data_IF_710312612903
#
_entry.id   IF_710312612903
#
_cell.length_a   1.000
_cell.length_b   1.000
_cell.length_c   1.000
_cell.angle_alpha   90.00
_cell.angle_beta   90.00
_cell.angle_gamma   90.00
#
_symmetry.space_group_name_H-M   'P 1'
#
loop_
_entity.id
_entity.type
_entity.pdbx_description
1 polymer ?
#
# COMPACT_ATOMS: atom_id res chain seq x y z
N UNK A 1 -0.07 12.47 0.52
CA UNK A 1 0.57 11.33 -0.07
C UNK A 1 -0.24 11.14 -1.22
N UNK A 2 -1.63 11.13 -1.42
CA UNK A 2 -2.67 10.37 -2.48
C UNK A 2 -2.50 11.27 -3.60
N UNK A 3 -1.93 12.77 -3.79
CA UNK A 3 -2.28 13.53 -4.67
C UNK A 3 -0.28 13.59 -5.55
N UNK A 4 0.34 12.58 -4.71
CA UNK A 4 1.79 12.43 -5.28
C UNK A 4 1.99 11.22 -6.10
N UNK A 5 1.49 10.45 -6.16
CA UNK A 5 1.40 8.99 -6.68
C UNK A 5 0.81 8.77 -7.91
N UNK A 6 0.66 8.32 -8.81
CA UNK A 6 0.18 7.68 -10.23
C UNK A 6 -0.80 7.23 -10.07
N UNK A 7 -0.54 5.99 -9.00
CA UNK A 7 -1.27 5.00 -7.99
C UNK A 7 -1.51 4.67 -6.89
N UNK A 8 -2.62 3.99 -6.17
CA UNK A 8 -2.39 4.05 -4.77
C UNK A 8 -2.93 2.50 -4.91
N UNK A 9 -2.26 1.80 -3.82
CA UNK A 9 -3.01 0.82 -3.58
C UNK A 9 -3.51 0.69 -1.78
N UNK A 10 -4.48 0.27 -1.63
CA UNK A 10 -5.57 0.44 -0.08
C UNK A 10 -5.41 -1.01 0.39
N UNK A 11 -4.71 -0.64 1.32
CA UNK A 11 -5.36 -2.64 1.89
C UNK A 11 -5.78 -2.25 3.00
N UNK A 12 -7.48 -3.34 3.05
CA UNK A 12 -8.48 -3.79 4.03
C UNK A 12 -9.09 -4.28 3.50
N UNK A 13 -9.94 -5.02 4.51
CA UNK A 13 -11.39 -5.38 4.41
C UNK A 13 -12.74 -4.54 3.95
N UNK A 14 -12.99 -5.16 2.91
CA UNK A 14 -14.09 -4.66 2.61
C UNK A 14 -15.15 -4.51 3.28
N UNK A 15 -15.38 -5.08 4.49
CA UNK A 15 -16.85 -4.63 5.47
C UNK A 15 -15.69 -3.75 6.37
N UNK A 16 -14.96 -3.38 6.47
CA UNK A 16 -14.37 -2.06 7.09
C UNK A 16 -15.01 -0.94 7.20
N UNK A 17 -15.46 0.05 7.79
CA UNK A 17 -16.04 1.08 7.78
C UNK A 17 -14.44 2.08 7.49
N UNK A 18 -13.77 1.59 8.80
CA UNK A 18 -12.35 2.78 8.30
C UNK A 18 -11.28 2.61 6.93
N UNK A 19 -11.38 1.56 5.86
CA UNK A 19 -10.76 0.81 5.76
C UNK A 19 -11.58 1.24 3.89
N UNK A 20 -12.65 1.41 4.46
CA UNK A 20 -13.55 1.71 3.03
C UNK A 20 -13.44 3.55 2.95
N UNK A 21 -13.42 3.99 3.74
CA UNK A 21 -13.39 5.40 4.21
C UNK A 21 -11.86 6.28 3.38
N UNK A 22 -11.08 5.32 4.03
CA UNK A 22 -9.28 5.70 3.68
C UNK A 22 -9.09 5.39 1.98
N UNK A 23 -10.16 4.16 1.58
CA UNK A 23 -10.27 4.35 -0.09
C UNK A 23 -11.21 5.54 -0.44
N UNK A 24 -12.28 5.67 0.05
CA UNK A 24 -12.56 6.99 -0.70
C UNK A 24 -11.90 8.31 -0.94
N UNK A 25 -11.33 8.58 0.43
CA UNK A 25 -10.31 9.59 0.34
C UNK A 25 -9.22 9.39 -0.67
N UNK A 26 -8.17 8.41 -0.72
CA UNK A 26 -7.55 8.15 -1.47
C UNK A 26 -8.27 7.86 -3.32
N UNK A 27 -9.26 7.36 -3.84
CA UNK A 27 -10.17 7.32 -4.88
C UNK A 27 -10.03 9.05 -4.78
N UNK A 28 -10.70 10.10 -4.14
CA UNK A 28 -10.94 11.42 -4.27
C UNK A 28 -9.50 12.18 -4.56
N UNK A 29 -8.27 11.35 -4.49
CA UNK A 29 -7.16 12.35 -4.83
C UNK A 29 -6.53 11.85 -5.68
N UNK A 30 -6.64 10.08 -6.39
CA UNK A 30 -6.01 9.58 -7.17
C UNK A 30 -7.02 9.04 -8.49
N UNK A 31 -6.74 8.71 -9.26
CA UNK A 31 -7.91 8.33 -9.89
C UNK A 31 -7.26 6.83 -10.42
N UNK A 32 -6.35 6.56 -10.31
CA UNK A 32 -5.84 4.86 -10.31
C UNK A 32 -5.67 4.25 -8.80
N UNK A 33 -6.60 3.99 -7.68
CA UNK A 33 -6.67 3.16 -6.83
C UNK A 33 -7.04 1.84 -6.59
N UNK A 34 -6.51 0.83 -5.95
CA UNK A 34 -6.66 -0.43 -5.70
C UNK A 34 -7.27 -0.69 -4.49
N UNK A 35 -8.56 -1.52 -4.06
CA UNK A 35 -8.86 -1.71 -2.81
C UNK A 35 -8.48 -3.29 -2.61
N UNK A 36 -7.49 -3.39 -1.46
CA UNK A 36 -7.83 -5.26 -1.79
C UNK A 36 -7.42 -5.23 -0.13
N UNK A 37 -7.74 -6.64 -0.33
CA UNK A 37 -7.72 -7.87 1.05
C UNK A 37 -6.07 -8.45 1.60
N UNK A 38 -5.72 -8.61 0.47
CA UNK A 38 -4.50 -9.45 -0.19
C UNK A 38 -3.57 -9.50 -0.79
N UNK A 39 -2.13 -9.45 -1.13
CA UNK A 39 -1.19 -9.25 -2.37
C UNK A 39 -1.90 -10.41 -3.53
N UNK A 40 -2.62 -11.24 -3.21
CA UNK A 40 -3.09 -11.98 -4.42
C UNK A 40 -4.54 -11.41 -4.82
N UNK A 41 -5.37 -10.71 -4.62
CA UNK A 41 -6.12 -9.55 -5.16
C UNK A 41 -5.39 -8.05 -6.02
N UNK A 42 -4.06 -8.03 -5.57
CA UNK A 42 -3.21 -6.91 -6.39
C UNK A 42 -3.04 -7.26 -7.86
N UNK A 43 -3.72 -6.11 -8.87
CA UNK A 43 -3.73 -6.06 -10.54
C UNK A 43 -2.33 -5.05 -10.75
N UNK A 44 -0.93 -5.93 -11.05
CA UNK A 44 0.34 -5.15 -11.21
C UNK A 44 0.17 -4.43 -12.49
N UNK A 45 -0.61 -4.97 -13.52
CA UNK A 45 -0.93 -4.75 -15.02
C UNK A 45 -1.40 -3.27 -14.84
N UNK A 46 -2.42 -2.95 -13.90
CA UNK A 46 -2.73 -1.56 -13.88
C UNK A 46 -1.67 -0.53 -13.27
N UNK A 47 -0.23 -0.90 -12.88
CA UNK A 47 0.68 0.20 -12.76
C UNK A 47 1.66 -0.11 -13.99
N UNK A 48 1.41 -0.27 -14.84
CA UNK A 48 2.62 -0.90 -15.87
C UNK A 48 2.84 0.80 -16.41
N UNK A 49 1.84 1.64 -16.29
CA UNK A 49 2.23 3.46 -16.43
C UNK A 49 2.42 4.37 -15.39
N UNK A 50 2.29 3.50 -14.09
CA UNK A 50 2.42 4.84 -13.33
C UNK A 50 4.18 4.73 -12.71
N UNK A 51 4.42 5.98 -12.27
CA UNK A 51 5.69 5.98 -11.98
C UNK A 51 6.82 6.02 -10.59
N UNK A 52 5.10 5.96 -9.67
CA UNK A 52 5.00 6.29 -8.30
C UNK A 52 3.41 5.71 -8.04
N UNK A 53 3.60 4.30 -7.29
CA UNK A 53 2.51 3.86 -6.80
C UNK A 53 3.14 3.87 -4.93
N UNK A 54 1.81 4.56 -4.18
CA UNK A 54 1.51 4.17 -2.94
C UNK A 54 0.97 3.27 -2.70
N UNK A 55 1.27 2.91 -1.38
CA UNK A 55 0.81 1.70 -0.57
C UNK A 55 0.44 2.14 0.83
N UNK A 56 -0.94 2.14 1.22
CA UNK A 56 -1.80 2.27 2.58
C UNK A 56 -2.09 0.43 3.02
N UNK A 57 -2.81 1.08 4.47
CA UNK A 57 -2.87 0.16 4.66
C UNK A 57 -4.35 0.85 6.20
N UNK A 58 -5.53 0.08 6.14
CA UNK A 58 -6.58 0.14 7.56
C UNK A 58 -5.76 -0.39 9.01
N UNK A 59 -5.71 0.55 9.78
CA UNK A 59 -4.94 0.20 11.20
C UNK A 59 -5.52 -1.18 11.83
N UNK A 60 -6.15 -1.98 10.73
CA UNK A 60 -6.64 -3.40 11.85
C UNK A 60 -6.02 -4.34 10.55
N UNK A 61 -5.27 -4.34 9.33
CA UNK A 61 -4.45 -5.16 8.41
C UNK A 61 -3.41 -5.25 9.29
N UNK A 62 -3.00 -6.67 9.36
CA UNK A 62 -1.99 -7.12 9.89
C UNK A 62 -0.86 -6.64 8.79
N UNK A 63 0.53 -6.46 9.73
CA UNK A 63 2.03 -6.26 8.74
C UNK A 63 2.38 -7.18 7.84
N UNK A 64 2.34 -8.50 7.82
CA UNK A 64 2.26 -9.27 7.03
C UNK A 64 1.89 -9.20 5.71
N UNK A 65 0.37 -8.75 5.56
CA UNK A 65 -0.44 -9.00 4.51
C UNK A 65 0.28 -7.40 3.69
N UNK A 66 0.83 -6.34 4.10
CA UNK A 66 1.48 -5.33 3.98
C UNK A 66 2.89 -5.61 3.16
N UNK A 67 3.46 -6.63 4.09
CA UNK A 67 4.93 -6.69 3.56
C UNK A 67 4.99 -7.76 2.42
N UNK A 68 3.53 -8.64 2.50
CA UNK A 68 3.61 -9.44 0.98
C UNK A 68 3.02 -8.80 -0.42
N UNK A 69 2.12 -7.67 0.07
CA UNK A 69 1.70 -6.54 -1.76
C UNK A 69 2.71 -6.15 -1.55
N UNK A 70 3.90 -5.21 -0.77
CA UNK A 70 4.94 -4.82 -0.88
C UNK A 70 5.96 -5.58 -1.73
N UNK A 71 6.18 -7.05 -1.41
CA UNK A 71 7.14 -7.55 -1.93
C UNK A 71 6.49 -7.95 -3.67
N UNK A 72 5.30 -8.06 -3.67
CA UNK A 72 4.70 -8.52 -4.76
C UNK A 72 4.50 -7.01 -5.59
N UNK A 73 4.78 -6.03 -5.36
CA UNK A 73 5.09 -4.81 -6.10
C UNK A 73 6.55 -4.72 -6.34
N UNK A 74 7.59 -5.20 -5.60
CA UNK A 74 8.58 -4.99 -6.02
C UNK A 74 9.34 -5.98 -6.60
N UNK A 75 8.81 -7.53 -6.77
CA UNK A 75 9.02 -8.42 -7.55
C UNK A 75 8.90 -8.25 -9.14
N UNK A 76 7.46 -7.24 -9.21
CA UNK A 76 6.95 -6.91 -10.61
C UNK A 76 7.67 -5.52 -11.10
N UNK A 77 8.28 -4.80 -10.08
CA UNK A 77 9.03 -3.51 -10.54
C UNK A 77 10.34 -3.29 -10.67
N UNK A 78 10.56 -4.44 -10.73
CA UNK A 78 12.09 -4.65 -10.48
C UNK A 78 12.69 -4.35 -12.03
N UNK A 79 12.75 -3.46 -12.58
CA UNK A 79 13.30 -2.64 -13.75
C UNK A 79 13.92 -0.98 -13.57
N UNK A 80 13.93 -1.21 -12.05
CA UNK A 80 14.79 0.60 -11.90
C UNK A 80 15.36 0.37 -10.72
N UNK A 81 16.50 0.00 -10.24
CA UNK A 81 17.26 0.07 -8.95
C UNK A 81 17.36 1.42 -8.33
N UNK A 82 16.50 2.04 -7.54
CA UNK A 82 16.88 2.94 -6.62
C UNK A 82 17.02 2.65 -5.36
N UNK A 83 18.23 2.54 -4.52
CA UNK A 83 17.95 2.26 -2.84
C UNK A 83 18.24 3.14 -2.00
N UNK A 84 16.67 3.70 -2.20
CA UNK A 84 16.15 4.90 -0.83
C UNK A 84 15.08 4.53 -0.44
N UNK A 85 15.65 4.50 1.28
CA UNK A 85 14.52 4.59 2.35
C UNK A 85 13.76 3.27 2.28
N UNK A 86 13.96 2.37 2.58
CA UNK A 86 13.29 1.35 3.92
C UNK A 86 13.25 1.51 5.36
N UNK A 87 13.98 2.35 5.82
CA UNK A 87 14.54 2.39 6.99
C UNK A 87 13.60 3.32 8.43
N UNK A 88 12.47 3.67 7.65
CA UNK A 88 11.50 4.40 8.57
C UNK A 88 10.49 3.59 8.74
N UNK A 89 9.59 2.37 7.68
CA UNK A 89 8.63 2.02 8.12
C UNK A 89 8.41 0.61 9.48
N UNK A 90 9.94 0.07 9.10
CA UNK A 90 10.10 -0.72 10.13
C UNK A 90 9.94 -0.47 11.69
N UNK A 91 10.81 0.73 11.90
CA UNK A 91 10.93 1.19 13.31
C UNK A 91 9.91 1.74 13.54
N UNK A 92 8.71 2.20 12.69
CA UNK A 92 7.43 2.74 13.20
C UNK A 92 6.39 1.59 13.91
N UNK A 93 6.77 0.62 12.82
CA UNK A 93 5.92 -0.65 13.00
C UNK A 93 6.35 -1.51 14.24
N UNK A 94 7.53 -1.75 14.71
CA UNK A 94 8.51 -1.98 16.00
C UNK A 94 7.50 -1.00 17.13
N UNK A 95 7.91 -0.13 16.98
CA UNK A 95 7.41 1.17 17.80
C UNK A 95 5.86 0.99 18.42
N UNK A 96 4.85 0.32 17.78
CA UNK A 96 3.82 0.16 17.17
C UNK A 96 3.31 -0.81 18.49
N UNK A 97 4.43 -2.17 18.76
CA UNK A 97 4.53 -3.39 19.09
C UNK A 97 4.67 -3.62 20.77
N UNK A 98 5.47 -2.18 20.95
CA UNK A 98 5.78 -2.08 22.18
C UNK A 98 4.59 -2.41 23.68
N UNK A 99 4.67 -3.35 24.22
CA UNK A 99 4.01 -3.29 25.48
C UNK A 99 4.28 -2.28 26.51
N UNK A 100 3.53 -1.72 27.10
CA UNK A 100 4.00 -0.83 28.10
C UNK A 100 3.81 -1.62 29.69
#
# INVERSE_FOLDING_TARGET
MASACDAMVVVGGSHSANSRHLYEICRSACANVQFIENAAQLDTSAFVHADTVGLTAGASVPAWIIKEVKQKMSDEILTQENPTETENFDEMLEASLKPI
#
